data_IF_647938925067
#
_entry.id   IF_647938925067
#
_cell.length_a   1.000
_cell.length_b   1.000
_cell.length_c   1.000
_cell.angle_alpha   90.00
_cell.angle_beta   90.00
_cell.angle_gamma   90.00
#
_symmetry.space_group_name_H-M   'P 1'
#
loop_
_entity.id
_entity.type
_entity.pdbx_description
1 polymer ?
#
# COMPACT_ATOMS: atom_id res chain seq x y z
N UNK A 1 1.78 -22.92 -17.24
CA UNK A 1 1.49 -21.71 -17.04
C UNK A 1 1.23 -21.10 -15.46
N UNK A 2 2.22 -20.41 -15.17
CA UNK A 2 2.67 -19.45 -13.57
C UNK A 2 1.64 -18.41 -13.22
N UNK A 3 0.43 -18.32 -12.24
CA UNK A 3 0.50 -17.12 -11.86
C UNK A 3 1.64 -16.86 -10.34
N UNK A 4 2.29 -15.11 -10.65
CA UNK A 4 2.75 -14.63 -9.79
C UNK A 4 2.64 -13.68 -9.28
N UNK A 5 3.00 -13.57 -7.90
CA UNK A 5 2.79 -12.56 -6.87
C UNK A 5 4.14 -11.86 -6.76
N UNK A 6 4.54 -10.50 -7.15
CA UNK A 6 5.47 -9.53 -6.67
C UNK A 6 5.62 -9.06 -5.33
N UNK A 7 6.42 -9.11 -5.06
CA UNK A 7 7.05 -7.78 -4.36
C UNK A 7 7.90 -6.52 -4.58
N UNK A 8 7.02 -5.44 -4.09
CA UNK A 8 8.61 -4.79 -4.95
C UNK A 8 8.34 -3.06 -3.96
N UNK A 9 9.57 -2.32 -3.54
CA UNK A 9 9.66 -1.29 -3.35
C UNK A 9 9.56 0.20 -4.18
N UNK A 10 9.11 1.29 -4.03
CA UNK A 10 9.04 2.36 -4.88
C UNK A 10 9.65 3.49 -4.41
N UNK A 11 10.98 3.99 -4.45
CA UNK A 11 11.65 4.82 -3.60
C UNK A 11 12.43 5.89 -4.46
N UNK A 12 12.83 7.23 -3.64
CA UNK A 12 13.71 8.02 -4.87
C UNK A 12 12.51 9.05 -5.46
N UNK A 13 13.20 9.03 -6.61
CA UNK A 13 12.55 10.28 -7.65
C UNK A 13 10.86 9.85 -8.00
N UNK A 14 11.28 8.16 -8.71
CA UNK A 14 9.85 7.82 -8.91
C UNK A 14 8.59 7.92 -7.93
N UNK A 15 8.55 8.37 -6.92
CA UNK A 15 7.39 8.79 -6.06
C UNK A 15 6.57 9.79 -6.96
N UNK A 16 7.03 10.50 -7.89
CA UNK A 16 6.00 11.36 -8.64
C UNK A 16 5.78 10.66 -9.77
N UNK A 17 5.94 9.62 -10.05
CA UNK A 17 5.39 8.84 -11.10
C UNK A 17 4.27 8.05 -10.95
N UNK A 18 3.04 8.82 -11.80
CA UNK A 18 1.55 8.67 -11.64
C UNK A 18 1.24 6.67 -11.75
N UNK A 19 0.12 6.12 -11.51
CA UNK A 19 0.34 4.60 -11.32
C UNK A 19 0.15 4.31 -12.72
N UNK A 20 -0.87 4.93 -13.71
CA UNK A 20 -0.68 4.38 -15.18
C UNK A 20 1.11 4.66 -16.03
N UNK A 21 1.82 5.11 -15.36
CA UNK A 21 2.93 5.25 -15.65
C UNK A 21 3.68 4.61 -15.05
N UNK A 22 3.29 4.36 -13.67
CA UNK A 22 4.35 2.80 -13.22
C UNK A 22 3.88 1.20 -13.89
N UNK A 23 2.17 1.25 -14.37
CA UNK A 23 2.11 0.06 -15.01
C UNK A 23 2.68 0.04 -16.30
N UNK A 24 2.61 1.12 -16.92
CA UNK A 24 3.75 1.18 -18.41
C UNK A 24 5.25 0.47 -18.69
N UNK A 25 5.88 0.67 -17.37
CA UNK A 25 7.03 0.99 -17.24
C UNK A 25 7.16 -0.76 -16.77
N UNK A 26 6.48 -1.43 -15.52
CA UNK A 26 6.46 -2.74 -15.38
C UNK A 26 6.14 -3.57 -17.04
N UNK A 27 5.35 -3.15 -17.90
CA UNK A 27 5.04 -4.02 -18.80
C UNK A 27 6.20 -4.08 -19.75
N UNK A 28 7.33 -2.62 -20.16
CA UNK A 28 8.29 -2.60 -20.55
C UNK A 28 9.54 -3.40 -20.02
N UNK A 29 9.26 -3.67 -18.36
CA UNK A 29 10.12 -4.12 -17.97
C UNK A 29 10.71 -5.60 -18.19
N UNK A 30 9.28 -6.15 -18.27
CA UNK A 30 8.91 -7.56 -18.24
C UNK A 30 9.47 -7.96 -19.60
N UNK A 31 8.85 -7.02 -20.77
CA UNK A 31 9.55 -7.33 -21.92
C UNK A 31 11.16 -7.03 -21.90
N UNK A 32 11.88 -6.20 -21.19
CA UNK A 32 13.24 -6.29 -21.61
C UNK A 32 13.99 -7.42 -20.78
N UNK A 33 12.91 -8.23 -19.68
CA UNK A 33 13.85 -8.87 -19.09
C UNK A 33 13.79 -10.24 -19.78
N UNK A 34 12.84 -10.37 -20.93
CA UNK A 34 12.70 -11.43 -21.61
C UNK A 34 11.75 -12.63 -20.93
N UNK A 35 10.87 -12.13 -19.91
CA UNK A 35 10.00 -12.66 -19.61
C UNK A 35 8.86 -13.23 -20.52
N UNK A 36 8.50 -14.28 -20.60
CA UNK A 36 7.39 -14.99 -21.21
C UNK A 36 5.98 -14.70 -20.42
N UNK A 37 5.43 -13.25 -20.45
CA UNK A 37 4.21 -12.79 -19.95
C UNK A 37 3.24 -13.12 -20.96
N UNK A 38 2.02 -13.62 -20.26
CA UNK A 38 0.84 -14.01 -20.71
C UNK A 38 -0.28 -12.90 -21.33
N UNK A 39 -0.65 -13.03 -22.46
CA UNK A 39 -1.32 -11.94 -22.71
C UNK A 39 -2.98 -12.23 -22.55
N UNK A 40 -4.04 -11.44 -23.06
CA UNK A 40 -5.48 -11.48 -22.47
C UNK A 40 -5.93 -11.87 -24.44
N UNK A 41 -7.00 -12.88 -23.96
CA UNK A 41 -7.49 -13.26 -25.29
C UNK A 41 -8.26 -12.10 -25.90
N UNK A 42 -8.16 -11.63 -27.11
CA UNK A 42 -8.85 -11.02 -27.79
C UNK A 42 -8.42 -9.81 -28.59
N UNK A 43 -9.11 -8.78 -29.04
CA UNK A 43 -8.40 -7.95 -30.47
C UNK A 43 -7.41 -7.22 -30.18
N UNK A 44 -7.15 -6.57 -28.90
CA UNK A 44 -6.13 -5.67 -28.29
C UNK A 44 -5.17 -6.32 -27.28
N UNK A 45 -4.41 -7.40 -27.40
CA UNK A 45 -3.97 -8.45 -26.28
C UNK A 45 -3.50 -7.06 -25.50
N UNK A 46 -3.37 -7.41 -24.23
CA UNK A 46 -2.35 -6.94 -23.06
C UNK A 46 -1.76 -7.86 -21.98
N UNK A 47 -0.82 -7.66 -21.39
CA UNK A 47 0.18 -8.53 -20.56
C UNK A 47 -1.13 -8.78 -19.73
N UNK A 48 -1.05 -10.00 -19.16
CA UNK A 48 -2.28 -10.02 -17.70
C UNK A 48 -1.26 -9.70 -16.57
N UNK A 49 -1.45 -8.53 -16.07
CA UNK A 49 -0.95 -7.95 -15.03
C UNK A 49 -1.86 -7.22 -14.11
N UNK A 50 -2.10 -7.13 -12.30
CA UNK A 50 -2.70 -6.56 -11.76
C UNK A 50 -2.07 -5.99 -10.50
N UNK A 51 -1.91 -5.10 -10.36
CA UNK A 51 -1.46 -4.12 -9.22
C UNK A 51 -2.23 -4.70 -8.22
N UNK A 52 -2.15 -4.43 -6.83
CA UNK A 52 -2.96 -4.59 -5.98
C UNK A 52 -3.70 -3.26 -5.42
N UNK A 53 -2.94 -2.06 -4.97
CA UNK A 53 -3.56 -1.05 -4.85
C UNK A 53 -2.97 0.16 -5.37
N UNK A 54 -3.11 1.27 -6.00
CA UNK A 54 -2.82 2.14 -6.30
C UNK A 54 -1.76 3.22 -5.04
N UNK A 55 -0.77 3.48 -5.27
CA UNK A 55 -0.17 4.23 -4.57
C UNK A 55 0.00 5.59 -4.70
N UNK A 56 0.04 6.70 -3.76
CA UNK A 56 -0.56 8.06 -4.11
C UNK A 56 0.92 8.71 -5.09
N UNK A 57 0.57 9.73 -6.22
CA UNK A 57 1.78 10.33 -6.20
C UNK A 57 2.24 11.51 -5.12
N UNK A 58 3.60 11.00 -4.91
CA UNK A 58 4.84 12.04 -3.87
C UNK A 58 4.80 11.27 -2.70
N UNK A 59 4.07 9.74 -2.61
CA UNK A 59 4.26 8.84 -1.71
C UNK A 59 5.17 7.61 -1.69
N UNK A 60 5.88 7.27 -1.05
CA UNK A 60 7.09 5.88 -1.11
C UNK A 60 6.57 4.98 -0.40
N UNK A 61 6.99 3.76 -0.96
CA UNK A 61 6.28 2.37 -0.01
C UNK A 61 7.75 1.28 -0.59
N UNK A 62 7.33 0.23 0.66
CA UNK A 62 8.76 -0.66 0.59
C UNK A 62 7.58 -2.30 0.47
N UNK A 63 6.44 -2.12 -0.22
CA UNK A 63 5.36 -3.27 0.41
C UNK A 63 4.38 -2.68 -0.93
N UNK A 64 4.47 -2.97 -2.37
CA UNK A 64 3.36 -3.11 -2.98
C UNK A 64 3.90 -3.94 -3.77
N UNK A 65 2.45 -4.34 -4.16
CA UNK A 65 2.10 -5.97 -4.98
C UNK A 65 1.44 -5.70 -6.69
N UNK A 66 2.11 -6.92 -7.46
CA UNK A 66 1.74 -6.90 -8.60
C UNK A 66 1.42 -8.53 -9.04
N UNK A 67 0.65 -8.71 -9.24
CA UNK A 67 -0.04 -9.91 -9.46
C UNK A 67 0.27 -10.55 -11.10
N UNK A 68 1.07 -11.16 -11.61
CA UNK A 68 0.98 -11.41 -13.30
C UNK A 68 1.00 -12.72 -13.85
N UNK A 69 0.77 -13.46 -15.10
CA UNK A 69 0.96 -14.53 -15.21
C UNK A 69 1.36 -14.61 -16.59
N UNK A 70 2.55 -15.58 -16.21
CA UNK A 70 3.06 -16.02 -17.20
C UNK A 70 3.40 -17.34 -17.75
N UNK A 71 3.65 -17.70 -19.23
CA UNK A 71 3.69 -18.91 -19.89
C UNK A 71 4.34 -20.25 -19.12
N UNK A 72 5.39 -19.28 -18.97
CA UNK A 72 6.72 -20.25 -18.87
C UNK A 72 8.05 -19.83 -17.24
N UNK A 73 8.67 -20.10 -16.95
CA UNK A 73 9.39 -19.57 -15.85
C UNK A 73 10.64 -20.46 -15.83
N UNK A 74 11.67 -20.48 -14.95
CA UNK A 74 12.81 -21.43 -14.68
C UNK A 74 12.55 -21.18 -13.02
N UNK A 75 12.62 -20.30 -12.43
CA UNK A 75 11.92 -19.97 -11.05
C UNK A 75 11.79 -18.74 -10.69
N UNK A 76 11.04 -18.92 -9.41
CA UNK A 76 10.75 -17.06 -8.85
C UNK A 76 12.10 -16.81 -9.31
N UNK A 77 13.11 -16.89 -8.80
CA UNK A 77 14.33 -16.16 -8.03
C UNK A 77 15.31 -16.07 -9.56
N UNK A 78 14.76 -16.29 -10.69
CA UNK A 78 15.34 -16.17 -11.78
C UNK A 78 14.28 -15.55 -12.52
N UNK A 79 13.15 -15.29 -12.19
CA UNK A 79 11.90 -14.08 -12.82
C UNK A 79 12.34 -12.65 -12.10
N UNK A 80 12.90 -12.91 -10.48
CA UNK A 80 12.98 -11.94 -9.74
C UNK A 80 14.16 -10.90 -10.31
N UNK A 81 15.63 -12.11 -10.67
CA UNK A 81 16.83 -11.11 -11.13
C UNK A 81 16.65 -10.46 -12.13
N UNK A 82 16.23 -11.24 -13.29
CA UNK A 82 15.81 -10.75 -14.63
C UNK A 82 15.13 -9.41 -14.39
N UNK A 83 13.86 -9.17 -13.35
CA UNK A 83 13.64 -8.07 -13.31
C UNK A 83 14.41 -7.12 -12.86
N UNK A 84 15.16 -7.31 -11.47
CA UNK A 84 15.88 -6.73 -11.34
C UNK A 84 16.96 -6.06 -12.05
N UNK A 85 17.34 -6.55 -13.09
CA UNK A 85 18.59 -6.47 -14.00
C UNK A 85 18.00 -5.30 -15.31
N UNK A 86 17.06 -4.92 -15.04
CA UNK A 86 16.66 -4.02 -16.18
C UNK A 86 15.52 -3.07 -15.68
N UNK A 87 15.59 -3.45 -13.99
CA UNK A 87 15.01 -2.13 -13.14
C UNK A 87 15.47 -0.76 -13.54
N UNK A 88 14.82 0.58 -12.93
CA UNK A 88 15.67 1.78 -12.99
C UNK A 88 15.61 1.89 -11.46
N UNK A 89 16.44 2.92 -11.35
CA UNK A 89 16.65 3.51 -9.71
C UNK A 89 15.46 3.63 -9.37
N UNK A 90 15.53 2.89 -7.87
CA UNK A 90 13.70 3.83 -6.75
C UNK A 90 12.70 2.68 -7.39
N UNK A 91 13.15 1.46 -8.26
CA UNK A 91 12.11 0.02 -8.12
C UNK A 91 12.85 -0.46 -8.12
N UNK A 92 12.53 -1.05 -6.75
CA UNK A 92 13.26 -2.77 -6.73
C UNK A 92 11.88 -3.87 -6.57
N UNK A 93 12.75 -5.15 -7.21
CA UNK A 93 11.79 -6.50 -6.77
C UNK A 93 12.32 -6.96 -5.37
N UNK A 94 11.59 -7.21 -4.64
CA UNK A 94 11.99 -7.30 -3.35
C UNK A 94 11.64 -8.97 -3.29
N UNK A 95 10.41 -9.62 -3.60
CA UNK A 95 10.01 -11.01 -3.61
C UNK A 95 8.99 -11.42 -4.80
N UNK A 96 9.28 -12.74 -4.61
CA UNK A 96 8.55 -13.07 -6.25
C UNK A 96 7.62 -14.24 -5.53
N UNK A 97 6.54 -14.73 -5.56
CA UNK A 97 5.95 -16.35 -4.97
C UNK A 97 5.00 -16.53 -6.03
N UNK A 98 4.82 -18.04 -6.09
CA UNK A 98 4.33 -18.33 -7.45
C UNK A 98 2.83 -18.93 -6.17
N UNK A 99 1.65 -18.30 -7.07
CA UNK A 99 0.61 -18.43 -6.39
C UNK A 99 -0.19 -19.99 -7.08
N UNK A 100 -1.19 -20.69 -5.94
CA UNK A 100 -1.62 -21.78 -6.21
C UNK A 100 -2.83 -21.27 -6.92
N UNK A 101 -4.20 -21.80 -7.82
CA UNK A 101 -4.80 -21.95 -8.35
C UNK A 101 -6.06 -20.61 -7.16
N UNK A 102 -6.08 -21.23 -5.98
CA UNK A 102 -7.24 -20.77 -4.79
C UNK A 102 -6.46 -19.78 -4.58
N UNK A 103 -5.43 -18.85 -4.93
CA UNK A 103 -4.58 -17.42 -4.65
C UNK A 103 -5.78 -16.34 -5.00
N UNK A 104 -6.50 -15.93 -3.70
CA UNK A 104 -7.18 -14.55 -4.58
C UNK A 104 -6.37 -13.06 -5.23
N UNK A 105 -6.84 -12.62 -5.38
CA UNK A 105 -5.95 -11.47 -6.39
C UNK A 105 -5.81 -10.54 -5.31
N UNK A 106 -4.70 -9.96 -5.17
CA UNK A 106 -3.95 -8.85 -4.23
C UNK A 106 -4.89 -8.01 -4.07
N UNK A 107 -5.31 -7.36 -5.55
CA UNK A 107 -6.17 -6.15 -5.64
C UNK A 107 -7.64 -6.51 -4.94
N UNK A 108 -8.35 -7.42 -4.53
CA UNK A 108 -9.46 -8.04 -3.87
C UNK A 108 -9.47 -8.27 -2.66
N UNK A 109 -8.12 -8.89 -2.38
CA UNK A 109 -7.73 -9.05 -1.06
C UNK A 109 -6.86 -8.48 -0.15
N UNK A 110 -6.52 -7.55 -0.87
CA UNK A 110 -6.09 -6.39 0.28
C UNK A 110 -7.48 -5.87 1.50
N UNK A 111 -6.50 -5.95 2.62
CA UNK A 111 -7.61 -5.80 3.75
C UNK A 111 -6.90 -4.37 4.76
N UNK A 112 -5.49 -4.22 4.88
CA UNK A 112 -4.81 -3.14 5.40
C UNK A 112 -3.57 -2.34 4.88
N UNK A 113 -3.43 -1.51 5.57
CA UNK A 113 -1.62 -0.97 5.41
C UNK A 113 -1.27 -0.07 6.16
N UNK A 114 0.08 -0.68 6.24
CA UNK A 114 0.84 -0.13 7.07
C UNK A 114 1.85 1.24 6.38
N UNK A 115 1.85 2.08 7.18
CA UNK A 115 2.32 3.37 6.78
C UNK A 115 2.83 4.06 8.06
N UNK A 116 4.27 4.67 7.20
CA UNK A 116 4.89 5.49 8.67
C UNK A 116 4.71 7.36 7.65
N UNK A 117 4.24 8.22 8.67
CA UNK A 117 3.88 9.64 8.33
C UNK A 117 4.63 10.39 9.26
N UNK A 118 5.02 11.38 8.46
CA UNK A 118 5.80 12.49 9.21
C UNK A 118 5.53 14.08 8.24
N UNK A 119 5.62 14.75 8.62
CA UNK A 119 5.76 16.46 8.13
C UNK A 119 7.13 16.73 6.97
N UNK A 120 7.10 16.99 5.99
CA UNK A 120 8.31 17.28 5.37
C UNK A 120 8.45 18.69 5.67
N UNK A 121 9.98 19.10 5.52
CA UNK A 121 10.70 19.62 6.22
C UNK A 121 10.36 21.17 6.55
N UNK A 122 9.83 21.78 5.50
CA UNK A 122 9.65 22.83 5.32
C UNK A 122 8.23 23.07 5.23
N UNK A 123 7.50 22.02 5.84
CA UNK A 123 5.96 21.85 6.03
C UNK A 123 5.06 21.51 7.43
N UNK A 124 6.72 21.53 8.50
CA UNK A 124 6.20 21.22 9.84
C UNK A 124 5.23 22.03 10.60
N UNK A 125 4.24 21.79 11.11
CA UNK A 125 3.21 22.43 11.93
C UNK A 125 4.15 22.83 13.03
N UNK A 126 3.52 24.34 13.00
CA UNK A 126 4.13 25.17 14.56
C UNK A 126 3.47 25.07 15.68
N UNK A 127 2.88 23.28 15.99
CA UNK A 127 2.37 22.76 17.33
C UNK A 127 3.27 21.57 17.72
N UNK A 128 2.89 21.00 18.83
CA UNK A 128 3.18 19.59 18.88
C UNK A 128 2.24 18.78 17.99
N UNK A 129 2.33 18.14 16.84
CA UNK A 129 0.83 17.38 16.35
C UNK A 129 1.58 16.34 16.55
N UNK A 130 2.03 15.34 17.49
CA UNK A 130 2.20 14.31 18.02
C UNK A 130 1.14 14.33 19.37
N UNK A 131 1.58 15.31 19.94
CA UNK A 131 0.33 15.11 21.03
C UNK A 131 -1.09 15.60 21.07
N UNK A 132 -1.16 16.66 20.50
CA UNK A 132 -2.81 16.84 19.63
C UNK A 132 -3.18 15.61 18.75
N UNK A 133 -2.05 14.65 17.59
CA UNK A 133 -2.80 13.81 17.06
C UNK A 133 -3.11 12.53 18.43
N UNK A 134 -2.24 11.84 19.50
CA UNK A 134 -2.35 11.82 20.11
C UNK A 134 -4.33 11.80 21.17
N UNK A 135 -4.34 13.06 21.35
CA UNK A 135 -5.89 13.52 22.09
C UNK A 135 -7.06 13.14 21.10
N UNK A 136 -6.57 13.53 19.99
CA UNK A 136 -7.12 13.48 18.78
C UNK A 136 -7.89 11.86 18.48
N UNK A 137 -6.85 11.00 18.83
CA UNK A 137 -7.04 9.90 18.52
C UNK A 137 -7.46 9.06 19.70
N UNK A 138 -7.73 9.81 20.90
CA UNK A 138 -8.21 9.43 22.25
C UNK A 138 -9.91 9.57 22.22
N UNK A 139 -10.37 9.97 21.45
CA UNK A 139 -11.91 10.00 21.30
C UNK A 139 -12.63 8.75 20.79
N UNK A 140 -13.68 8.83 21.09
CA UNK A 140 -15.06 7.81 20.90
C UNK A 140 -15.03 7.32 19.46
N UNK A 141 -14.83 8.90 18.85
CA UNK A 141 -15.69 8.51 17.27
C UNK A 141 -14.57 9.69 16.54
N UNK A 142 -13.96 9.77 15.62
CA UNK A 142 -13.20 10.15 14.66
C UNK A 142 -14.16 10.54 12.82
N UNK A 143 -14.75 11.89 13.32
CA UNK A 143 -15.74 11.95 12.16
C UNK A 143 -14.91 12.35 10.72
N UNK A 144 -15.25 12.05 9.47
CA UNK A 144 -14.84 12.76 8.65
C UNK A 144 -15.79 12.60 7.69
N UNK A 145 -15.74 13.83 6.74
CA UNK A 145 -16.50 13.80 5.44
C UNK A 145 -15.78 13.25 4.06
N UNK A 146 -16.53 12.26 3.76
CA UNK A 146 -16.03 11.46 2.72
C UNK A 146 -16.45 11.74 1.24
N UNK A 147 -15.56 11.96 0.20
CA UNK A 147 -16.86 11.69 -1.16
C UNK A 147 -16.89 11.01 -1.49
N UNK A 148 -18.25 10.34 -1.82
CA UNK A 148 -18.14 9.59 -2.83
C UNK A 148 -18.86 9.39 -4.30
N UNK A 149 -19.10 8.28 -4.63
CA UNK A 149 -20.23 8.88 -6.45
C UNK A 149 -21.22 9.76 -6.09
N UNK A 150 -21.85 9.52 -5.36
CA UNK A 150 -23.22 9.74 -4.51
C UNK A 150 -23.31 11.29 -3.82
N UNK A 151 -21.90 11.84 -3.52
CA UNK A 151 -21.86 13.16 -2.94
C UNK A 151 -21.25 12.54 -1.83
N UNK A 152 -21.21 13.64 -0.48
CA UNK A 152 -20.16 13.53 0.74
C UNK A 152 -20.90 12.48 1.67
N UNK A 153 -20.31 11.65 2.38
CA UNK A 153 -20.51 10.92 3.26
C UNK A 153 -20.42 11.34 4.53
N UNK A 154 -20.73 10.88 5.98
CA UNK A 154 -19.66 11.43 6.80
C UNK A 154 -19.74 10.00 7.62
N UNK A 155 -18.16 9.70 7.62
CA UNK A 155 -17.78 8.20 8.02
C UNK A 155 -17.01 8.68 9.39
N UNK A 156 -17.05 7.39 10.79
CA UNK A 156 -16.55 7.19 11.33
C UNK A 156 -14.81 6.70 11.29
N UNK A 157 -14.05 7.48 11.68
CA UNK A 157 -12.47 6.62 11.11
C UNK A 157 -12.13 5.89 11.85
N UNK A 158 -12.58 5.84 13.69
CA UNK A 158 -12.23 5.15 14.52
C UNK A 158 -11.80 3.81 14.28
N UNK A 159 -13.11 2.89 13.69
CA UNK A 159 -13.22 1.56 13.60
C UNK A 159 -11.62 1.25 12.59
N UNK A 160 -11.36 2.07 11.84
CA UNK A 160 -10.49 1.92 10.27
C UNK A 160 -9.03 2.36 10.43
N UNK A 161 -8.59 2.65 11.90
CA UNK A 161 -7.40 2.56 12.22
C UNK A 161 -7.05 0.96 13.32
N UNK A 162 -6.39 0.12 12.93
CA UNK A 162 -6.20 -1.11 13.90
C UNK A 162 -4.73 -0.93 14.80
N UNK A 163 -3.92 0.24 14.14
CA UNK A 163 -2.91 0.34 15.73
C UNK A 163 -2.34 1.90 14.93
N UNK A 164 -1.46 2.02 15.77
CA UNK A 164 -0.87 3.31 15.66
C UNK A 164 -0.06 3.97 17.38
N UNK A 165 1.37 4.29 16.48
CA UNK A 165 2.55 4.55 17.34
C UNK A 165 3.33 6.13 16.76
N UNK A 166 3.78 6.39 17.56
CA UNK A 166 4.61 7.64 17.56
C UNK A 166 6.03 7.69 18.09
N UNK A 167 6.94 8.43 17.25
CA UNK A 167 8.51 8.44 17.51
C UNK A 167 8.37 9.88 17.79
N UNK A 168 8.90 10.16 19.05
CA UNK A 168 8.73 11.79 19.14
C UNK A 168 10.84 12.18 18.79
N UNK A 169 11.29 11.56 18.82
CA UNK A 169 12.63 11.13 18.12
C UNK A 169 12.80 11.79 16.48
N UNK A 170 12.04 11.05 15.89
CA UNK A 170 12.39 10.87 14.24
C UNK A 170 11.09 11.63 14.31
N UNK A 171 10.18 12.32 14.90
CA UNK A 171 8.78 13.62 14.29
C UNK A 171 7.96 12.00 13.47
N UNK A 172 7.48 11.22 13.57
CA UNK A 172 6.85 10.02 13.32
C UNK A 172 5.71 9.57 13.99
N UNK A 173 4.69 9.06 13.13
CA UNK A 173 3.38 8.39 13.32
C UNK A 173 3.45 6.68 12.25
N UNK A 174 3.65 5.61 13.17
CA UNK A 174 3.57 4.81 12.33
C UNK A 174 1.66 4.48 12.64
N UNK A 175 1.26 3.91 11.61
CA UNK A 175 -0.19 3.73 11.37
C UNK A 175 -0.45 2.08 10.43
N UNK A 176 -1.25 1.72 11.17
CA UNK A 176 -1.84 0.60 10.66
C UNK A 176 -3.48 1.07 10.03
N UNK A 177 -3.88 0.41 8.55
CA UNK A 177 -5.24 1.89 8.45
C UNK A 177 -5.83 0.71 7.55
N UNK A 178 -7.47 0.42 7.97
CA UNK A 178 -8.22 -0.31 6.52
C UNK A 178 -7.79 0.22 5.39
N UNK A 179 -7.69 -1.14 4.30
CA UNK A 179 -7.33 -0.73 3.05
C UNK A 179 -8.26 -1.62 2.42
N UNK A 180 -9.37 -2.15 2.48
CA UNK A 180 -10.35 -2.85 1.67
C UNK A 180 -11.40 -2.62 0.52
N UNK A 181 -11.85 -3.59 0.16
CA UNK A 181 -12.57 -2.94 -1.13
C UNK A 181 -14.13 -2.34 -0.45
N UNK A 182 -14.33 -2.44 0.89
CA UNK A 182 -15.67 -1.76 1.64
C UNK A 182 -15.35 -0.72 2.19
N UNK A 183 -14.10 -1.03 2.89
CA UNK A 183 -13.63 0.14 3.63
C UNK A 183 -12.08 0.60 3.66
N UNK A 184 -11.85 2.28 3.18
CA UNK A 184 -10.64 2.13 3.15
C UNK A 184 -10.57 3.45 3.62
N UNK A 185 -9.44 3.93 4.42
CA UNK A 185 -9.29 5.06 5.45
C UNK A 185 -7.85 5.12 4.95
N UNK A 186 -7.56 6.67 4.05
CA UNK A 186 -6.31 7.26 3.43
C UNK A 186 -5.32 8.16 4.44
N UNK A 187 -4.60 7.92 4.68
CA UNK A 187 -3.64 8.74 5.46
C UNK A 187 -3.99 9.81 5.41
N UNK A 188 -4.21 10.78 4.12
CA UNK A 188 -4.77 12.18 3.79
C UNK A 188 -5.92 12.91 4.43
N UNK A 189 -6.87 11.21 4.27
CA UNK A 189 -8.13 12.13 5.34
C UNK A 189 -8.13 11.96 6.87
N UNK A 190 -7.26 10.86 7.24
CA UNK A 190 -7.13 10.96 8.71
C UNK A 190 -6.47 12.53 9.26
N UNK A 191 -5.68 12.64 8.58
CA UNK A 191 -4.79 13.76 9.29
C UNK A 191 -5.52 15.42 8.39
N UNK A 192 -6.75 15.46 7.64
CA UNK A 192 -7.28 16.19 7.30
C UNK A 192 -8.05 16.08 8.11
N UNK A 193 -9.03 15.33 8.62
CA UNK A 193 -10.19 15.73 10.10
C UNK A 193 -9.23 15.84 11.27
N UNK A 194 -8.08 15.08 11.44
CA UNK A 194 -6.99 15.66 12.43
C UNK A 194 -7.04 17.70 12.57
N UNK A 195 -7.01 17.95 11.69
CA UNK A 195 -5.96 19.44 11.29
C UNK A 195 -7.93 20.51 11.69
N UNK A 196 -8.66 19.68 10.92
CA UNK A 196 -10.26 20.18 10.86
C UNK A 196 -10.86 19.96 12.87
N UNK A 197 -10.39 19.13 13.06
CA UNK A 197 -10.61 19.17 14.49
C UNK A 197 -10.26 20.21 15.65
N UNK A 198 -8.87 20.62 15.45
CA UNK A 198 -7.92 21.75 15.95
C UNK A 198 -7.94 23.01 15.11
N UNK A 199 -9.19 23.54 14.32
CA UNK A 199 -9.34 24.79 13.60
C UNK A 199 -7.78 24.61 12.58
N UNK A 200 -7.57 24.23 12.06
CA UNK A 200 -6.40 24.29 11.26
C UNK A 200 -6.73 23.75 10.21
N UNK A 201 -5.84 24.30 8.71
CA UNK A 201 -5.68 24.14 7.47
C UNK A 201 -4.41 22.95 7.24
N UNK A 202 -4.95 22.26 6.66
CA UNK A 202 -4.12 20.82 5.91
C UNK A 202 -3.86 20.64 4.78
N UNK A 203 -2.41 20.73 4.02
CA UNK A 203 -2.44 20.70 2.28
C UNK A 203 -1.93 18.87 2.60
N UNK A 204 -2.27 18.09 1.60
CA UNK A 204 -2.07 16.74 1.83
C UNK A 204 -0.34 16.85 1.16
N UNK A 205 0.12 17.98 0.41
CA UNK A 205 1.05 18.17 -0.20
C UNK A 205 2.62 18.33 0.83
N UNK A 206 1.81 18.42 2.70
CA UNK A 206 3.06 18.82 3.46
C UNK A 206 3.61 17.88 4.31
N UNK A 207 2.33 16.34 3.76
CA UNK A 207 2.78 14.78 4.27
C UNK A 207 3.92 13.87 3.42
N UNK A 208 4.74 13.58 4.40
CA UNK A 208 5.68 12.18 3.84
C UNK A 208 5.07 11.03 3.76
N UNK A 209 4.13 10.37 3.22
CA UNK A 209 3.61 9.30 3.17
C UNK A 209 4.50 8.13 2.63
N UNK A 210 5.02 7.12 3.59
CA UNK A 210 5.71 5.86 3.01
C UNK A 210 5.09 4.88 3.79
N UNK A 211 4.44 3.92 2.59
CA UNK A 211 3.47 2.97 2.71
C UNK A 211 4.45 1.44 2.72
N UNK A 212 4.76 1.03 4.30
CA UNK A 212 5.62 0.04 4.63
C UNK A 212 5.24 -1.65 4.01
N UNK A 213 4.01 -1.82 3.88
CA UNK A 213 3.65 -2.96 3.18
C UNK A 213 1.91 -3.09 3.13
N UNK A 214 1.47 -3.84 2.65
CA UNK A 214 0.09 -4.55 2.52
C UNK A 214 -0.23 -5.31 2.97
N UNK A 215 -1.34 -5.65 3.35
CA UNK A 215 -1.66 -7.05 4.41
C UNK A 215 -3.22 -7.41 3.73
N UNK A 216 -3.29 -9.01 3.88
CA UNK A 216 -4.47 -9.47 3.46
C UNK A 216 -5.01 -10.00 4.95
N UNK A 217 -6.44 -10.29 4.68
CA UNK A 217 -7.07 -11.02 6.29
C UNK A 217 -6.70 -12.47 6.12
N UNK A 218 -6.38 -13.37 7.21
CA UNK A 218 -6.45 -14.74 7.48
C UNK A 218 -7.61 -15.13 8.28
N UNK A 219 -8.35 -15.58 8.42
CA UNK A 219 -9.55 -15.79 9.10
C UNK A 219 -9.62 -17.23 9.39
N UNK A 220 -8.94 -18.54 10.16
CA UNK A 220 -9.01 -19.75 9.93
C UNK A 220 -10.35 -20.28 10.67
N UNK A 221 -11.35 -18.89 11.29
CA UNK A 221 -12.05 -19.42 12.31
C UNK A 221 -11.15 -19.64 13.99
N UNK A 222 -10.40 -19.92 14.16
CA UNK A 222 -9.67 -19.82 15.69
C UNK A 222 -9.44 -18.65 15.76
N UNK A 223 -8.20 -18.37 14.53
CA UNK A 223 -7.69 -17.18 14.79
C UNK A 223 -7.98 -16.26 13.43
N UNK A 224 -7.69 -14.58 13.88
CA UNK A 224 -8.14 -13.98 13.25
C UNK A 224 -7.09 -12.43 13.07
N UNK A 225 -6.54 -12.21 11.90
CA UNK A 225 -4.82 -11.87 12.12
C UNK A 225 -4.74 -11.09 10.79
N UNK A 226 -3.90 -10.32 10.37
CA UNK A 226 -3.64 -9.37 8.87
C UNK A 226 -2.16 -10.17 8.88
N UNK A 227 -1.58 -10.17 7.65
CA UNK A 227 -0.19 -10.66 7.13
C UNK A 227 0.20 -10.45 6.16
N UNK A 228 1.44 -9.66 5.65
CA UNK A 228 1.50 -9.65 3.91
C UNK A 228 1.30 -10.47 3.44
N UNK A 229 1.11 -10.06 2.15
CA UNK A 229 0.77 -10.84 1.18
C UNK A 229 1.68 -12.13 0.58
N UNK A 230 3.42 -11.74 0.90
CA UNK A 230 4.37 -12.65 0.88
C UNK A 230 4.83 -12.53 1.93
N UNK A 231 4.64 -13.52 2.94
CA UNK A 231 5.42 -14.03 4.03
C UNK A 231 6.70 -14.83 4.22
N UNK A 232 7.93 -14.68 5.67
CA UNK A 232 8.90 -15.04 6.06
C UNK A 232 9.06 -15.52 6.85
N UNK A 233 9.77 -15.82 8.02
CA UNK A 233 9.97 -16.15 9.06
C UNK A 233 10.00 -14.75 10.00
N UNK A 234 10.23 -13.44 9.26
CA UNK A 234 10.12 -12.04 10.38
C UNK A 234 9.45 -11.31 9.88
N UNK A 235 8.16 -12.03 9.39
CA UNK A 235 7.07 -11.10 8.81
C UNK A 235 6.15 -10.86 10.76
N UNK A 236 6.18 -10.05 10.54
CA UNK A 236 4.85 -9.13 11.58
C UNK A 236 3.40 -9.92 11.51
N UNK A 237 2.82 -10.21 12.29
CA UNK A 237 1.00 -10.72 12.23
C UNK A 237 0.64 -9.29 13.31
N UNK A 238 -0.38 -9.17 12.86
CA UNK A 238 -1.23 -8.71 13.43
C UNK A 238 -2.68 -9.04 14.24
N UNK A 239 -3.00 -10.00 15.23
CA UNK A 239 -4.11 -10.09 15.29
C UNK A 239 -5.12 -9.38 15.75
N UNK A 240 -6.49 -9.81 15.12
CA UNK A 240 -7.27 -8.70 15.20
C UNK A 240 -8.40 -8.92 16.55
N UNK A 241 -8.04 -10.36 17.19
CA UNK A 241 -9.14 -10.74 17.98
C UNK A 241 -7.85 -10.46 19.34
N UNK A 242 -7.60 -9.19 20.15
CA UNK A 242 -7.05 -8.73 21.50
C UNK A 242 -7.77 -7.64 21.86
#
# INVERSE_FOLDING_TARGET
MHKLRLKFSKTGPIKFVGHLDIMRYFQKAIRRAEIDIKYSEGFSPHQLLSFAQPLSVGATSDGEYLDMTVNSMVSTTDVMNRLNSVMNEGITILAVEELNEHSAKAMTDTYAAKYVLSFRTNSKPDFDWIAEMEKYLSGDKLPAMKKTKSGMKEINMKPMIFAHEFDEKTQTGTFLLSMSSLETLKPTLLFGAFFESIGKEFSTSSLNIHRVDIYKLVDNGDERYIEPFITNDMNERFYLNG
#
